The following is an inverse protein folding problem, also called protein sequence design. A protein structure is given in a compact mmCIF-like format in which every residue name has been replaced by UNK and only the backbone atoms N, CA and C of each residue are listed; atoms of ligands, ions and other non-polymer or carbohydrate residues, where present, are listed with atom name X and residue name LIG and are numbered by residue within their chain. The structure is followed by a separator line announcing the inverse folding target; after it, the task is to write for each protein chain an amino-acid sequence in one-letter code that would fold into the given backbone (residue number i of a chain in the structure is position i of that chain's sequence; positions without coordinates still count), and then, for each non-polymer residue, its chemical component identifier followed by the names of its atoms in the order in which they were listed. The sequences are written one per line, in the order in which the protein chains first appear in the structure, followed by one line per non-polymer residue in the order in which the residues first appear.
data_IF_746166100401
#
_entry.id   IF_746166100401
#
_cell.length_a   1.000
_cell.length_b   1.000
_cell.length_c   1.000
_cell.angle_alpha   90.00
_cell.angle_beta   90.00
_cell.angle_gamma   90.00
#
_symmetry.space_group_name_H-M   'P 1'
#
loop_
_entity.id
_entity.type
_entity.pdbx_description
1 polymer ?
#
# COMPACT_ATOMS: atom_id res chain seq x y z
N UNK A 1 3.81 -9.05 -2.81
CA UNK A 1 4.86 -9.24 -2.47
C UNK A 1 6.01 -8.30 -3.40
N UNK A 2 5.55 -6.98 -4.03
CA UNK A 2 6.89 -6.38 -4.50
C UNK A 2 6.90 -5.12 -3.51
N UNK A 3 5.59 -3.98 -3.24
CA UNK A 3 6.44 -2.97 -2.62
C UNK A 3 6.63 -3.28 -1.25
N UNK A 4 6.81 -3.97 -0.48
CA UNK A 4 7.12 -4.22 0.99
C UNK A 4 8.59 -4.69 0.82
N UNK A 5 9.22 -4.99 -0.16
CA UNK A 5 11.10 -5.04 -0.38
C UNK A 5 11.76 -3.70 -0.72
N UNK A 6 10.86 -3.43 -0.95
CA UNK A 6 11.25 -1.55 -1.73
C UNK A 6 11.24 -0.90 -0.32
N UNK A 7 11.19 -1.09 0.83
CA UNK A 7 11.14 -0.33 2.01
C UNK A 7 12.85 -0.56 2.58
N UNK A 8 12.65 0.33 3.74
CA UNK A 8 13.96 -0.35 4.76
C UNK A 8 14.04 -1.37 5.52
N UNK A 9 12.79 -1.30 6.12
CA UNK A 9 13.23 -2.69 6.65
C UNK A 9 11.68 -3.48 6.57
N UNK A 10 11.10 -4.15 6.97
CA UNK A 10 10.43 -5.21 6.84
C UNK A 10 9.73 -6.16 8.29
N UNK A 11 8.71 -5.80 8.83
CA UNK A 11 8.52 -6.99 10.26
C UNK A 11 8.65 -8.42 9.53
N UNK A 12 8.52 -8.65 8.31
CA UNK A 12 8.52 -10.19 8.16
C UNK A 12 9.97 -10.47 8.21
N UNK A 13 10.13 -11.51 9.19
CA UNK A 13 11.65 -11.84 9.79
C UNK A 13 12.57 -10.87 11.32
N UNK A 14 11.83 -10.78 12.09
CA UNK A 14 12.65 -9.99 13.19
C UNK A 14 12.98 -8.33 12.59
N UNK A 15 12.43 -7.50 11.65
CA UNK A 15 13.26 -6.07 11.54
C UNK A 15 14.27 -7.05 10.24
N UNK A 16 14.19 -7.38 9.37
CA UNK A 16 15.10 -7.66 8.18
C UNK A 16 14.97 -6.05 7.59
N UNK A 17 16.24 -5.99 6.71
CA UNK A 17 16.86 -4.99 6.26
C UNK A 17 16.50 -5.45 4.26
N UNK A 18 15.70 -4.15 3.80
CA UNK A 18 14.89 -4.63 2.59
C UNK A 18 16.09 -3.59 1.68
N UNK A 19 14.93 -3.32 0.65
CA UNK A 19 16.36 -2.31 -0.75
C UNK A 19 16.42 -1.29 -0.47
N UNK A 20 16.01 -0.76 0.79
CA UNK A 20 15.82 1.00 1.35
C UNK A 20 15.86 2.25 -0.02
N UNK A 21 14.85 1.39 -0.95
CA UNK A 21 14.35 2.26 -2.02
C UNK A 21 13.54 3.60 -1.29
N UNK A 22 12.50 3.38 -0.55
CA UNK A 22 11.16 3.87 0.33
C UNK A 22 12.07 3.82 1.72
N UNK A 23 11.91 4.98 2.35
CA UNK A 23 12.46 5.07 4.03
C UNK A 23 11.03 4.72 4.86
N UNK A 24 10.65 3.39 5.20
CA UNK A 24 9.83 3.18 5.80
C UNK A 24 10.08 1.65 6.28
N UNK A 25 8.59 1.40 6.95
CA UNK A 25 8.83 0.05 7.33
C UNK A 25 7.40 -0.62 6.29
N UNK A 26 7.80 -1.71 5.87
CA UNK A 26 6.55 -3.04 5.80
C UNK A 26 6.24 -3.55 7.40
N UNK A 27 4.65 -3.59 7.96
CA UNK A 27 4.32 -3.67 8.73
C UNK A 27 2.93 -4.62 8.61
N UNK A 28 3.23 -5.60 9.51
CA UNK A 28 1.43 -6.51 9.33
C UNK A 28 0.39 -6.01 9.53
N UNK A 29 -0.54 -6.33 8.98
CA UNK A 29 -1.62 -5.53 9.19
C UNK A 29 -2.57 -6.24 10.54
N UNK A 30 -2.10 -7.62 10.86
CA UNK A 30 -2.63 -7.76 12.18
C UNK A 30 -2.08 -7.22 13.00
N UNK A 31 -1.28 -6.29 13.41
CA UNK A 31 -0.29 -5.50 14.17
C UNK A 31 -1.09 -4.31 14.94
N UNK A 32 -1.95 -3.46 13.75
CA UNK A 32 -3.15 -2.88 14.41
C UNK A 32 -4.46 -3.56 15.73
N UNK A 33 -3.78 -3.31 16.97
CA UNK A 33 -3.92 -4.31 17.89
C UNK A 33 -5.79 -4.18 18.24
N UNK A 34 -6.27 -3.13 17.49
CA UNK A 34 -7.73 -2.77 17.71
C UNK A 34 -8.71 -3.26 16.51
N UNK A 35 -8.54 -3.91 15.80
CA UNK A 35 -9.36 -4.22 14.54
C UNK A 35 -9.46 -5.74 14.80
N UNK A 36 -10.11 -6.56 15.02
CA UNK A 36 -10.63 -7.88 14.28
C UNK A 36 -10.70 -8.13 12.97
N UNK A 37 -9.30 -7.86 12.18
CA UNK A 37 -9.55 -7.62 10.49
C UNK A 37 -9.18 -9.24 10.01
N UNK A 38 -9.83 -9.28 9.19
CA UNK A 38 -9.92 -11.03 8.13
C UNK A 38 -8.71 -10.75 7.68
N UNK A 39 -7.65 -11.56 8.11
CA UNK A 39 -6.60 -11.57 7.04
C UNK A 39 -6.60 -12.48 6.31
N UNK A 40 -5.38 -12.95 5.12
CA UNK A 40 -5.66 -11.57 4.48
C UNK A 40 -6.11 -10.96 4.07
N UNK A 41 -6.37 -9.07 4.00
CA UNK A 41 -7.40 -8.46 3.43
C UNK A 41 -7.30 -8.50 2.12
N UNK A 42 -8.82 -9.66 1.64
CA UNK A 42 -9.25 -10.05 0.76
C UNK A 42 -10.18 -9.74 0.01
N UNK A 43 -10.00 -8.66 -0.93
CA UNK A 43 -11.67 -7.86 -1.70
C UNK A 43 -11.32 -6.91 -2.43
N UNK A 44 -12.55 -6.22 -3.03
CA UNK A 44 -12.22 -5.19 -3.62
C UNK A 44 -12.27 -4.03 -2.37
N UNK A 45 -11.71 -3.35 -2.50
CA UNK A 45 -11.58 -2.45 -2.01
C UNK A 45 -11.12 -0.66 -2.50
N UNK A 46 -12.11 0.57 -1.93
CA UNK A 46 -11.48 1.52 -2.40
C UNK A 46 -10.14 1.71 -2.29
N UNK A 47 -9.68 2.84 -3.36
CA UNK A 47 -8.02 3.74 -3.01
C UNK A 47 -8.55 5.24 -2.63
N UNK A 48 -8.37 6.34 -1.88
CA UNK A 48 -8.13 7.22 -1.61
C UNK A 48 -7.03 7.78 -2.19
N UNK A 49 -7.00 8.36 -2.82
CA UNK A 49 -5.85 9.18 -4.14
C UNK A 49 -5.35 10.32 -3.16
N UNK A 50 -4.27 10.35 -2.70
CA UNK A 50 -3.40 11.73 -1.69
C UNK A 50 -2.56 12.78 -2.46
N UNK A 51 -1.96 12.00 -3.59
CA UNK A 51 -1.80 13.17 -5.14
C UNK A 51 -2.41 13.00 -6.18
N UNK A 52 -2.12 13.67 -6.77
CA UNK A 52 -2.37 13.90 -8.40
C UNK A 52 -1.40 13.41 -9.37
N UNK A 53 -1.50 12.32 -9.86
CA UNK A 53 -0.31 11.72 -10.11
C UNK A 53 -0.60 10.99 -11.60
N UNK A 54 0.54 11.44 -12.71
CA UNK A 54 -0.35 11.10 -13.98
C UNK A 54 -0.85 9.72 -14.52
N UNK A 55 -0.05 8.77 -13.77
CA UNK A 55 -0.68 7.28 -13.39
C UNK A 55 -1.96 7.39 -12.79
N UNK A 56 -2.32 8.09 -12.32
CA UNK A 56 -3.88 8.07 -12.13
C UNK A 56 -4.53 9.39 -12.86
N UNK A 57 -4.22 9.79 -13.67
CA UNK A 57 -4.89 11.06 -14.82
C UNK A 57 -6.73 10.11 -14.95
N UNK A 58 -6.36 8.77 -15.48
CA UNK A 58 -7.43 8.17 -15.68
C UNK A 58 -8.43 7.22 -14.96
N UNK A 59 -8.25 7.57 -13.56
CA UNK A 59 -8.33 6.85 -12.96
C UNK A 59 -8.98 7.81 -11.41
N UNK A 60 -10.02 7.44 -11.22
CA UNK A 60 -11.03 8.18 -10.51
C UNK A 60 -10.79 7.97 -8.68
N UNK A 61 -10.86 8.86 -8.02
CA UNK A 61 -10.63 9.28 -6.43
C UNK A 61 -11.69 8.31 -6.17
N UNK A 62 -11.38 7.33 -4.90
CA UNK A 62 -12.08 6.17 -4.54
C UNK A 62 -12.54 5.37 -5.78
N UNK A 63 -11.67 5.00 -6.62
CA UNK A 63 -11.71 3.78 -7.53
C UNK A 63 -11.22 2.41 -6.53
N UNK A 64 -11.99 1.43 -7.38
CA UNK A 64 -11.91 -0.21 -6.40
C UNK A 64 -10.86 -0.55 -7.65
N UNK A 65 -10.19 -1.82 -6.13
CA UNK A 65 -8.89 -2.57 -6.80
C UNK A 65 -9.21 -3.41 -5.22
N UNK A 66 -8.58 -4.41 -6.22
CA UNK A 66 -8.76 -5.71 -5.76
C UNK A 66 -7.52 -6.25 -4.98
N UNK A 67 -7.31 -6.33 -3.50
CA UNK A 67 -6.61 -6.44 -2.40
C UNK A 67 -6.24 -7.95 -2.32
N UNK A 68 -5.28 -8.47 -2.03
CA UNK A 68 -4.82 -9.47 -1.55
C UNK A 68 -3.59 -9.87 -0.68
N UNK A 69 -2.99 -9.12 0.65
CA UNK A 69 -2.16 -8.81 1.47
C UNK A 69 -2.58 -9.06 2.88
N UNK A 70 -1.41 -9.79 3.15
CA UNK A 70 -1.67 -9.11 4.88
C UNK A 70 -0.44 -8.12 5.73
N UNK A 71 0.27 -7.73 4.88
CA UNK A 71 1.20 -6.61 5.12
C UNK A 71 0.94 -5.39 4.17
N UNK A 72 1.21 -4.11 5.30
CA UNK A 72 1.31 -2.94 4.48
C UNK A 72 2.52 -2.48 4.61
N UNK A 73 3.02 -1.05 3.80
CA UNK A 73 3.76 -0.13 3.81
C UNK A 73 3.93 0.61 4.80
N UNK A 74 4.40 1.54 5.43
CA UNK A 74 4.48 2.71 6.18
C UNK A 74 5.94 3.54 6.08
N UNK A 75 5.49 4.32 5.07
CA UNK A 75 6.48 5.15 4.46
C UNK A 75 6.99 6.38 5.65
N UNK A 76 8.09 6.91 6.02
CA UNK A 76 8.31 7.75 6.91
C UNK A 76 7.93 9.09 6.21
N UNK A 77 8.15 9.03 5.08
CA UNK A 77 7.99 10.57 4.07
C UNK A 77 6.90 10.56 3.98
N UNK A 78 5.68 10.95 4.28
CA UNK A 78 3.79 11.45 3.82
C UNK A 78 4.19 11.97 2.37
N UNK A 79 4.30 12.91 1.59
CA UNK A 79 4.78 13.16 0.50
C UNK A 79 5.40 12.35 -0.47
N UNK A 80 5.64 11.29 -0.35
CA UNK A 80 5.91 9.53 -0.95
C UNK A 80 4.56 8.85 -1.17
N UNK A 81 3.62 9.32 -0.22
CA UNK A 81 2.31 8.78 -0.16
C UNK A 81 1.32 8.68 -1.64
N UNK A 82 1.20 8.22 -1.94
CA UNK A 82 0.60 8.28 -3.58
C UNK A 82 -1.04 8.11 -3.32
N UNK A 83 -1.39 6.90 -2.49
CA UNK A 83 -3.07 6.27 -2.16
C UNK A 83 -2.69 5.71 -0.82
N UNK A 84 -3.88 5.80 -0.22
CA UNK A 84 -4.23 5.45 1.26
C UNK A 84 -5.67 4.30 1.07
N UNK A 85 -5.81 3.34 1.53
CA UNK A 85 -6.84 2.61 1.68
C UNK A 85 -7.38 2.06 3.29
N UNK A 86 -8.69 2.36 3.46
CA UNK A 86 -9.34 2.08 4.69
C UNK A 86 -9.96 0.42 4.67
N UNK A 87 -9.53 -0.42 5.97
CA UNK A 87 -10.11 -1.71 5.39
C UNK A 87 -9.53 -1.68 7.23
N UNK A 88 -10.27 -1.21 7.99
CA UNK A 88 -10.86 -0.92 9.41
C UNK A 88 -9.74 -0.29 10.13
N UNK A 89 -8.50 -0.16 9.35
CA UNK A 89 -7.55 1.06 9.92
C UNK A 89 -6.83 1.51 8.35
N UNK A 90 -6.67 3.04 8.46
CA UNK A 90 -5.93 3.75 7.54
C UNK A 90 -4.35 3.01 7.33
N UNK A 91 -3.96 2.21 6.03
CA UNK A 91 -2.80 2.10 5.52
C UNK A 91 -2.72 2.91 4.37
N UNK A 92 -0.83 3.02 3.87
CA UNK A 92 -0.53 3.33 2.39
C UNK A 92 -0.50 1.97 1.45
N UNK A 93 -1.52 2.43 0.39
CA UNK A 93 -1.63 1.49 -0.72
C UNK A 93 -1.07 1.39 -2.08
N UNK A 94 -0.22 2.62 -1.95
CA UNK A 94 0.56 2.79 -2.90
C UNK A 94 1.63 4.58 -2.62
N UNK A 95 2.63 4.22 -3.30
CA UNK A 95 3.89 4.99 -3.20
C UNK A 95 4.29 5.58 -4.27
N UNK A 96 4.86 6.93 -4.60
CA UNK A 96 5.30 7.64 -5.62
C UNK A 96 6.62 8.00 -5.50
N UNK A 97 7.79 7.82 -6.13
CA UNK A 97 9.38 8.42 -6.00
C UNK A 97 9.52 8.61 -7.24
N UNK A 98 9.81 10.65 -7.91
CA UNK A 98 9.73 10.43 -9.52
C UNK A 98 8.96 9.82 -10.31
N UNK A 99 9.51 9.08 -11.33
CA UNK A 99 8.69 8.29 -12.24
C UNK A 99 8.13 6.58 -11.28
N UNK A 100 8.75 6.56 -10.48
CA UNK A 100 8.43 5.23 -10.07
C UNK A 100 7.54 5.03 -9.48
N UNK A 101 6.25 4.21 -9.13
CA UNK A 101 4.74 4.52 -8.99
C UNK A 101 4.98 3.01 -8.28
N UNK A 102 5.30 2.48 -7.39
CA UNK A 102 5.06 0.87 -6.77
C UNK A 102 3.67 0.27 -6.18
N UNK A 103 2.92 -0.14 -6.00
CA UNK A 103 1.28 -0.27 -5.62
C UNK A 103 1.16 -1.56 -5.22
N UNK A 104 0.14 -2.00 -3.84
CA UNK A 104 0.24 -3.00 -3.45
C UNK A 104 -1.16 -3.95 -3.99
N UNK A 105 -1.37 -3.31 -5.15
CA UNK A 105 -2.91 -3.89 -5.54
C UNK A 105 -2.47 -5.06 -6.45
N UNK A 106 -3.41 -5.64 -6.14
CA UNK A 106 -3.60 -6.57 -7.32
C UNK A 106 -4.15 -6.06 -8.92
N UNK A 107 -3.59 -5.65 -9.49
CA UNK A 107 -4.59 -4.96 -10.49
C UNK A 107 -4.68 -5.63 -11.41
N UNK A 108 -6.09 -5.98 -11.81
CA UNK A 108 -7.17 -6.56 -12.29
C UNK A 108 -7.49 -5.49 -13.24
N UNK A 109 -7.16 -5.00 -14.43
CA UNK A 109 -8.22 -4.22 -15.13
C UNK A 109 -8.94 -5.18 -15.39
N UNK A 110 -10.36 -5.01 -15.11
CA UNK A 110 -11.35 -5.05 -15.23
C UNK A 110 -11.64 -3.76 -16.36
N UNK A 111 -11.51 -3.50 -17.10
CA UNK A 111 -12.38 -2.53 -18.31
C UNK A 111 -13.72 -3.15 -17.74
N UNK A 112 -14.62 -2.29 -17.60
CA UNK A 112 -16.13 -2.29 -17.79
C UNK A 112 -16.09 -1.16 -18.82
#
# INVERSE_FOLDING_TARGET
MGLQVLMTESDKGNGEKCLNIFTGKARYLGDFQNTKLNLPHMGWNNISLKKNHHIFSNIKDKSFFYFVHSYFVDPINESEILSTTNYGCIFTSGVSRDNFVPLTISSREEFF
#
